data_IF_447366125957
#
_entry.id   IF_447366125957
#
_cell.length_a   1.000
_cell.length_b   1.000
_cell.length_c   1.000
_cell.angle_alpha   90.00
_cell.angle_beta   90.00
_cell.angle_gamma   90.00
#
_symmetry.space_group_name_H-M   'P 1'
#
loop_
_entity.id
_entity.type
_entity.pdbx_description
1 polymer ?
#
# COMPACT_ATOMS: atom_id res chain seq x y z
N UNK A 1 25.15 -1.06 -10.80
CA UNK A 1 24.69 0.03 -10.23
C UNK A 1 25.40 1.04 -10.73
N UNK A 2 24.60 1.99 -11.06
CA UNK A 2 25.08 3.28 -11.00
C UNK A 2 25.71 3.74 -8.92
N UNK A 3 26.38 5.14 -9.18
CA UNK A 3 26.97 5.70 -7.94
C UNK A 3 25.72 5.75 -6.95
N UNK A 4 24.97 6.12 -7.67
CA UNK A 4 23.55 7.17 -6.89
C UNK A 4 22.95 6.25 -6.08
N UNK A 5 22.36 4.90 -7.15
CA UNK A 5 22.01 3.40 -6.52
C UNK A 5 22.65 3.02 -5.09
N UNK A 6 23.95 2.73 -4.91
CA UNK A 6 24.95 2.02 -4.17
C UNK A 6 24.48 3.26 -2.82
N UNK A 7 24.75 4.30 -3.22
CA UNK A 7 24.69 5.64 -1.97
C UNK A 7 23.47 5.73 -1.29
N UNK A 8 22.39 5.59 -1.93
CA UNK A 8 20.84 5.31 -1.05
C UNK A 8 20.63 3.92 -0.98
N UNK A 9 21.33 2.81 -1.36
CA UNK A 9 21.30 1.35 -0.55
C UNK A 9 21.65 1.71 0.56
N UNK A 10 23.63 2.10 0.90
CA UNK A 10 23.82 2.41 2.02
C UNK A 10 23.36 3.30 3.03
N UNK A 11 22.47 4.56 2.42
CA UNK A 11 21.90 5.43 3.63
C UNK A 11 20.55 4.72 4.20
N UNK A 12 19.66 3.83 3.43
CA UNK A 12 19.07 3.16 3.75
C UNK A 12 18.83 1.54 4.52
N UNK A 13 20.13 1.79 4.42
CA UNK A 13 20.72 0.27 5.85
C UNK A 13 20.99 1.00 6.88
N UNK A 14 21.82 2.41 6.85
CA UNK A 14 21.25 3.01 8.29
C UNK A 14 20.50 3.35 8.91
N UNK A 15 19.08 3.94 8.28
CA UNK A 15 18.13 4.03 8.50
C UNK A 15 17.12 2.82 8.91
N UNK A 16 17.34 1.60 8.44
CA UNK A 16 17.07 0.94 8.43
C UNK A 16 17.10 0.07 9.82
N UNK A 17 18.27 0.23 10.28
CA UNK A 17 18.37 -0.25 11.60
C UNK A 17 18.09 0.74 12.69
N UNK A 18 18.36 2.04 12.73
CA UNK A 18 17.38 3.01 13.27
C UNK A 18 16.09 3.18 13.75
N UNK A 19 15.62 3.18 12.68
CA UNK A 19 14.66 3.07 12.38
C UNK A 19 13.45 1.38 12.82
N UNK A 20 13.86 0.26 12.87
CA UNK A 20 14.16 -1.21 13.46
C UNK A 20 13.86 -0.55 15.13
N UNK A 21 15.13 -0.11 15.58
CA UNK A 21 14.97 0.60 16.69
C UNK A 21 13.81 1.48 17.35
N UNK A 22 13.39 2.32 16.50
CA UNK A 22 12.81 3.26 16.88
C UNK A 22 11.60 2.15 16.76
N UNK A 23 10.67 1.61 15.85
CA UNK A 23 9.42 0.38 15.76
C UNK A 23 9.50 -0.41 16.94
N UNK A 24 10.50 -0.55 17.60
CA UNK A 24 10.75 -1.76 18.58
C UNK A 24 10.14 -0.66 19.51
N UNK A 25 10.63 0.45 19.93
CA UNK A 25 10.62 1.52 20.97
C UNK A 25 9.09 1.56 20.76
N UNK A 26 8.43 1.79 19.61
CA UNK A 26 6.75 2.54 18.96
C UNK A 26 5.71 1.32 19.67
N UNK A 27 6.65 0.09 18.96
CA UNK A 27 5.49 -1.71 19.62
C UNK A 27 5.42 -1.52 21.08
N UNK A 28 6.64 -1.24 21.86
CA UNK A 28 6.62 -1.33 23.53
C UNK A 28 6.15 0.07 24.33
N UNK A 29 5.91 1.20 23.69
CA UNK A 29 5.16 2.18 23.70
C UNK A 29 3.68 1.85 24.07
N UNK A 30 3.17 1.70 22.99
CA UNK A 30 1.85 1.63 22.73
C UNK A 30 1.63 -0.24 23.22
N UNK A 31 2.30 -0.86 23.78
CA UNK A 31 1.92 -1.83 24.76
C UNK A 31 1.43 -1.41 26.23
N UNK A 32 2.64 -0.58 26.36
CA UNK A 32 2.98 0.20 27.90
C UNK A 32 1.60 0.92 27.74
N UNK A 33 0.70 1.62 27.08
CA UNK A 33 0.30 2.95 27.21
C UNK A 33 -1.77 2.29 27.09
N UNK A 34 -1.47 0.92 26.67
CA UNK A 34 -2.82 -0.01 26.59
C UNK A 34 -2.84 -0.51 28.40
N UNK A 35 -1.72 -1.06 28.28
CA UNK A 35 -2.00 -1.51 30.00
C UNK A 35 -2.42 -0.77 30.75
N UNK A 36 -1.69 0.59 30.87
CA UNK A 36 -2.14 2.06 31.72
C UNK A 36 -3.10 2.27 31.77
N UNK A 37 -3.89 1.88 30.44
CA UNK A 37 -5.33 2.70 29.90
C UNK A 37 -6.45 1.14 30.77
N UNK A 38 -6.45 0.02 30.31
CA UNK A 38 -6.77 -1.20 30.95
C UNK A 38 -7.01 -0.92 32.96
N UNK A 39 -5.55 -0.63 32.74
CA UNK A 39 -5.43 -0.56 34.62
C UNK A 39 -6.46 0.49 35.40
N UNK A 40 -7.28 1.80 34.74
CA UNK A 40 -7.54 2.96 34.83
C UNK A 40 -6.54 3.82 35.68
N UNK A 41 -5.55 3.96 35.04
CA UNK A 41 -4.47 4.75 35.35
C UNK A 41 -4.44 5.76 34.88
N UNK A 42 -4.06 7.10 35.67
CA UNK A 42 -4.06 8.71 35.19
C UNK A 42 -2.47 7.90 34.01
N UNK A 43 -2.45 8.30 32.85
CA UNK A 43 -1.66 8.55 31.38
C UNK A 43 -0.95 9.89 31.39
N UNK A 44 -1.14 10.76 31.88
CA UNK A 44 -0.87 12.36 31.73
C UNK A 44 0.65 12.48 31.58
N UNK A 45 1.00 11.90 32.93
CA UNK A 45 2.79 12.05 33.40
C UNK A 45 3.48 11.41 32.45
N UNK A 46 2.79 10.11 31.63
CA UNK A 46 3.21 9.17 30.66
C UNK A 46 3.31 9.42 29.41
N UNK A 47 2.23 10.41 28.71
CA UNK A 47 2.35 10.70 27.72
C UNK A 47 2.80 11.61 27.43
N UNK A 48 3.08 12.76 28.71
CA UNK A 48 3.66 14.08 28.16
C UNK A 48 5.35 13.79 28.38
N UNK A 49 5.44 12.87 28.92
CA UNK A 49 7.33 12.40 28.89
C UNK A 49 8.07 11.72 27.80
N UNK A 50 6.67 10.71 27.38
CA UNK A 50 6.88 9.78 26.06
C UNK A 50 6.99 10.80 24.94
N UNK A 51 5.72 11.47 24.59
CA UNK A 51 5.25 12.15 23.44
C UNK A 51 6.63 12.59 22.63
N UNK A 52 7.63 13.28 23.05
CA UNK A 52 8.66 13.89 22.18
C UNK A 52 9.23 12.24 21.53
N UNK A 53 9.62 11.69 22.31
CA UNK A 53 10.90 10.72 21.83
C UNK A 53 9.78 9.52 21.02
N UNK A 54 8.93 9.69 21.50
CA UNK A 54 7.98 8.88 20.31
C UNK A 54 7.77 9.43 18.72
N UNK A 55 7.65 10.83 18.38
CA UNK A 55 7.62 11.54 17.81
C UNK A 55 9.09 11.86 16.62
N UNK A 56 9.85 11.49 17.49
CA UNK A 56 11.38 11.40 17.67
C UNK A 56 11.09 10.09 16.44
N UNK A 57 10.99 8.71 16.91
CA UNK A 57 10.68 7.54 16.28
C UNK A 57 10.23 7.74 15.14
N UNK A 58 8.72 8.08 15.08
CA UNK A 58 7.87 7.82 13.97
C UNK A 58 8.86 8.90 13.02
N UNK A 59 9.37 9.92 13.42
CA UNK A 59 9.93 9.99 11.99
C UNK A 59 11.19 9.73 11.23
N UNK A 60 12.49 9.18 12.53
CA UNK A 60 12.94 8.14 11.36
C UNK A 60 12.32 7.04 10.90
N UNK A 61 11.49 6.27 11.50
CA UNK A 61 10.50 5.46 10.59
C UNK A 61 10.19 5.92 9.53
N UNK A 62 9.41 7.06 9.28
CA UNK A 62 9.16 8.04 7.98
C UNK A 62 10.30 7.92 7.10
N UNK A 63 11.22 8.41 7.31
CA UNK A 63 12.48 8.59 6.51
C UNK A 63 12.89 7.36 6.12
N UNK A 64 12.62 6.12 6.63
CA UNK A 64 13.37 4.84 6.26
C UNK A 64 12.67 4.77 5.29
N UNK A 65 10.81 4.64 5.72
CA UNK A 65 9.73 4.30 4.58
C UNK A 65 9.95 4.83 3.56
N UNK A 66 10.27 6.15 3.59
CA UNK A 66 10.39 7.22 2.10
C UNK A 66 11.74 6.77 1.32
N UNK A 67 12.73 6.48 1.99
CA UNK A 67 14.25 5.73 1.57
C UNK A 67 13.99 4.56 0.86
N UNK A 68 13.41 3.83 1.27
CA UNK A 68 13.03 2.41 0.65
C UNK A 68 12.35 2.19 -0.36
N UNK A 69 11.15 3.08 -0.33
CA UNK A 69 10.18 2.75 -1.77
C UNK A 69 11.24 3.60 -2.75
N UNK A 70 12.31 5.01 -2.32
CA UNK A 70 13.34 5.69 -3.40
C UNK A 70 13.96 4.04 -4.49
N UNK A 71 14.98 3.05 -2.87
CA UNK A 71 15.48 2.02 -3.20
C UNK A 71 14.63 0.82 -4.52
N UNK A 72 13.57 0.49 -3.47
CA UNK A 72 12.70 -0.08 -4.15
C UNK A 72 12.59 0.16 -5.69
N UNK A 73 12.18 1.77 -5.77
CA UNK A 73 11.71 2.10 -7.51
C UNK A 73 13.04 1.96 -8.17
N UNK A 74 14.30 2.23 -7.40
CA UNK A 74 15.33 1.96 -8.64
C UNK A 74 15.66 0.87 -8.55
N UNK A 75 15.80 0.18 -8.21
CA UNK A 75 15.58 -1.74 -8.04
C UNK A 75 14.31 -1.93 -9.26
N UNK A 76 13.30 -1.66 -9.51
CA UNK A 76 12.44 -2.31 -10.45
C UNK A 76 12.79 -1.45 -11.37
N UNK A 77 13.95 -0.50 -11.85
CA UNK A 77 14.45 -0.12 -13.54
C UNK A 77 15.47 -1.23 -13.75
N UNK A 78 16.18 -2.07 -12.22
CA UNK A 78 17.54 -2.80 -12.59
C UNK A 78 17.60 -3.91 -12.94
N UNK A 79 16.21 -5.21 -12.53
CA UNK A 79 16.34 -6.71 -12.56
C UNK A 79 15.23 -6.87 -13.44
N UNK A 80 15.39 -8.16 -13.71
CA UNK A 80 14.97 -8.52 -14.82
C UNK A 80 14.01 -10.07 -14.13
N UNK A 81 13.99 -10.39 -13.33
CA UNK A 81 13.55 -12.08 -12.60
C UNK A 81 12.86 -12.02 -11.72
N UNK A 82 11.92 -10.84 -11.27
CA UNK A 82 10.95 -11.31 -10.21
C UNK A 82 10.04 -10.12 -9.81
N UNK A 83 9.55 -9.62 -11.27
CA UNK A 83 8.34 -8.73 -10.39
C UNK A 83 7.34 -9.03 -9.79
N UNK A 84 7.07 -9.87 -9.03
CA UNK A 84 6.00 -10.42 -8.06
C UNK A 84 6.44 -9.60 -6.96
N UNK A 85 7.43 -10.44 -6.69
CA UNK A 85 8.12 -9.57 -5.00
C UNK A 85 8.15 -8.38 -4.91
N UNK A 86 9.18 -7.48 -6.15
CA UNK A 86 9.08 -6.31 -5.76
C UNK A 86 8.11 -5.35 -5.78
N UNK A 87 6.86 -5.57 -6.88
CA UNK A 87 5.39 -5.21 -6.92
C UNK A 87 5.04 -5.60 -5.17
N UNK A 88 4.87 -6.50 -4.73
CA UNK A 88 4.61 -6.93 -3.27
C UNK A 88 4.81 -5.87 -2.28
N UNK A 89 6.64 -5.76 -2.10
CA UNK A 89 7.42 -4.80 -1.74
C UNK A 89 6.37 -3.22 -1.47
N UNK A 90 6.42 -3.28 -2.66
CA UNK A 90 6.27 -1.35 -3.65
C UNK A 90 4.42 -1.33 -2.89
N UNK A 91 3.87 -2.14 -2.79
CA UNK A 91 2.52 -2.06 -2.75
C UNK A 91 2.35 -2.09 -1.25
N UNK A 92 3.42 -3.24 -0.47
CA UNK A 92 3.01 -2.92 1.05
C UNK A 92 3.93 -1.42 1.45
N UNK A 93 5.28 -1.49 0.98
CA UNK A 93 5.75 0.19 1.30
C UNK A 93 5.00 1.01 1.38
N UNK A 94 4.38 1.30 0.59
CA UNK A 94 3.02 2.18 0.48
C UNK A 94 2.13 2.54 1.41
N UNK A 95 1.19 1.24 1.20
CA UNK A 95 0.25 1.21 2.43
C UNK A 95 1.02 1.47 3.98
N UNK A 96 2.03 0.75 4.28
CA UNK A 96 2.94 0.91 5.61
C UNK A 96 3.23 2.12 5.68
N UNK A 97 3.22 2.89 4.68
CA UNK A 97 3.62 4.43 4.71
C UNK A 97 2.42 5.28 4.92
N UNK A 98 1.57 4.87 4.41
CA UNK A 98 0.40 6.00 4.82
C UNK A 98 -0.74 5.23 6.38
N UNK A 99 -0.46 4.18 6.92
CA UNK A 99 -0.61 3.70 8.41
C UNK A 99 -0.01 4.24 8.88
N UNK A 100 1.41 4.61 9.08
CA UNK A 100 1.99 5.36 10.03
C UNK A 100 1.81 6.74 10.25
N UNK A 101 0.79 7.48 9.34
CA UNK A 101 -0.20 9.16 10.05
C UNK A 101 -1.28 8.22 10.57
N UNK A 102 -1.85 6.91 10.02
CA UNK A 102 -2.65 6.39 10.77
C UNK A 102 -2.41 5.75 12.29
N UNK A 103 -1.28 5.19 12.46
CA UNK A 103 -0.44 5.60 14.21
C UNK A 103 -1.28 6.61 15.09
N UNK A 104 -0.59 7.90 13.83
CA UNK A 104 -0.29 8.84 15.04
C UNK A 104 -2.00 9.29 15.11
N UNK A 105 -2.41 9.66 14.03
CA UNK A 105 -3.91 9.80 14.46
C UNK A 105 -4.70 9.33 15.31
N UNK A 106 -4.63 7.60 15.46
CA UNK A 106 -5.07 6.75 16.50
C UNK A 106 -4.59 6.81 17.89
N UNK A 107 -2.99 7.03 17.50
CA UNK A 107 -2.74 7.48 19.51
C UNK A 107 -3.20 8.53 19.79
N UNK A 108 -3.10 9.90 18.82
CA UNK A 108 -3.99 10.93 19.16
C UNK A 108 -5.12 10.75 20.02
N UNK A 109 -5.96 9.76 19.00
CA UNK A 109 -7.38 10.09 19.44
C UNK A 109 -7.78 9.29 20.96
N UNK A 110 -7.25 7.98 20.70
CA UNK A 110 -7.07 6.89 22.03
C UNK A 110 -6.75 8.08 23.15
N UNK A 111 -5.70 8.99 22.74
CA UNK A 111 -5.31 9.59 24.48
C UNK A 111 -5.62 10.65 24.91
N UNK A 112 -7.10 11.07 23.83
CA UNK A 112 -7.85 12.46 23.77
C UNK A 112 -9.40 11.98 24.55
N UNK A 113 -9.48 10.98 24.04
CA UNK A 113 -10.81 9.90 24.18
C UNK A 113 -10.71 9.44 25.58
N UNK A 114 -9.55 8.76 26.08
CA UNK A 114 -9.82 8.27 27.65
C UNK A 114 -8.92 9.74 28.63
N UNK A 115 -8.46 10.83 27.87
CA UNK A 115 -8.66 11.82 29.06
C UNK A 115 -10.21 12.44 29.04
N UNK A 116 -11.09 12.67 28.01
CA UNK A 116 -12.24 12.94 28.34
C UNK A 116 -13.18 11.58 28.83
N UNK A 117 -12.74 10.39 29.03
CA UNK A 117 -13.92 9.83 30.18
C UNK A 117 -14.69 8.84 28.80
N UNK A 118 -14.16 8.66 27.42
CA UNK A 118 -14.43 8.34 26.65
C UNK A 118 -14.27 6.81 26.28
N UNK A 119 -15.00 5.83 27.02
CA UNK A 119 -14.21 4.29 26.78
C UNK A 119 -14.69 3.69 25.82
N UNK A 120 -15.64 3.84 25.54
CA UNK A 120 -15.82 2.93 24.35
C UNK A 120 -15.38 3.38 23.32
N UNK A 121 -15.13 1.87 22.78
CA UNK A 121 -14.43 1.69 21.53
C UNK A 121 -12.90 1.89 21.16
N UNK A 122 -12.19 2.04 22.38
CA UNK A 122 -10.41 2.28 22.73
C UNK A 122 -9.42 0.94 21.97
N UNK A 123 -10.46 -0.17 23.17
CA UNK A 123 -10.09 -1.47 22.93
C UNK A 123 -9.88 -1.66 21.00
N UNK A 124 -10.60 -1.14 20.82
CA UNK A 124 -11.30 -1.90 18.84
C UNK A 124 -10.11 -0.98 17.78
N UNK A 125 -9.35 0.35 18.69
CA UNK A 125 -8.25 1.34 18.19
C UNK A 125 -7.31 0.43 18.42
N UNK A 126 -7.12 0.35 19.59
CA UNK A 126 -5.62 -0.51 19.74
C UNK A 126 -5.95 -2.32 18.85
N UNK A 127 -6.82 -2.51 18.84
CA UNK A 127 -6.47 -3.93 17.92
C UNK A 127 -5.94 -3.23 16.20
N UNK A 128 -6.56 -1.97 15.73
CA UNK A 128 -6.18 -1.35 14.66
C UNK A 128 -4.69 -0.96 14.43
N UNK A 129 -4.78 -0.49 15.51
CA UNK A 129 -3.20 0.13 15.95
C UNK A 129 -1.77 -1.27 15.66
N UNK A 130 -2.74 -2.43 16.40
CA UNK A 130 -1.74 -3.24 16.30
C UNK A 130 -1.53 -4.47 15.26
N UNK A 131 -2.76 -4.14 14.61
CA UNK A 131 -2.82 -4.80 12.79
C UNK A 131 -1.95 -3.85 12.08
N UNK A 132 -1.78 -2.12 12.65
CA UNK A 132 -0.80 -1.53 11.66
C UNK A 132 0.66 -1.97 12.10
N UNK A 133 0.87 -2.34 13.22
CA UNK A 133 2.42 -2.58 13.41
C UNK A 133 2.84 -3.72 12.76
N UNK A 134 1.71 -4.52 12.76
CA UNK A 134 2.16 -6.36 12.31
C UNK A 134 2.38 -5.96 10.78
N UNK A 135 1.95 -4.48 9.82
CA UNK A 135 1.66 -4.30 8.76
C UNK A 135 3.34 -4.02 8.24
N UNK A 136 3.64 -3.13 9.47
CA UNK A 136 5.00 -2.49 9.52
C UNK A 136 6.24 -3.48 9.38
N UNK A 137 5.74 -4.17 10.64
CA UNK A 137 6.93 -5.80 10.87
C UNK A 137 7.08 -6.43 9.34
N UNK A 138 5.74 -6.42 9.22
CA UNK A 138 6.07 -7.20 7.42
C UNK A 138 6.67 -6.88 6.66
N UNK A 139 6.34 -5.25 6.41
CA UNK A 139 7.41 -4.44 5.66
C UNK A 139 8.87 -4.71 5.71
N UNK A 140 9.38 -4.22 7.18
CA UNK A 140 10.34 -4.32 7.77
C UNK A 140 11.35 -6.14 7.25
N UNK A 141 10.86 -6.98 7.56
CA UNK A 141 10.98 -8.41 7.07
C UNK A 141 11.31 -8.11 5.13
N UNK A 142 10.21 -7.66 4.74
CA UNK A 142 10.49 -7.77 3.12
C UNK A 142 11.52 -6.81 2.70
N UNK A 143 11.38 -5.56 3.40
CA UNK A 143 13.04 -4.57 2.77
C UNK A 143 13.83 -5.51 3.40
N UNK A 144 14.70 -6.36 4.07
CA UNK A 144 15.68 -6.70 4.43
C UNK A 144 15.91 -7.69 3.55
N UNK A 145 14.65 -9.23 3.40
CA UNK A 145 14.78 -10.14 2.13
C UNK A 145 15.31 -9.51 0.62
N UNK A 146 14.25 -8.13 0.26
CA UNK A 146 15.14 -7.40 -0.75
C UNK A 146 16.44 -7.06 -1.06
N UNK A 147 17.08 -6.66 0.22
CA UNK A 147 18.44 -5.72 0.34
C UNK A 147 19.27 -7.29 0.26
N UNK A 148 18.80 -8.66 1.18
CA UNK A 148 19.73 -9.28 1.37
C UNK A 148 20.07 -10.31 -0.41
N UNK A 149 18.91 -10.08 -0.72
CA UNK A 149 18.56 -10.91 -2.16
C UNK A 149 19.43 -10.16 -3.30
N UNK A 150 18.99 -8.89 -3.55
CA UNK A 150 20.01 -7.69 -4.31
C UNK A 150 21.72 -7.60 -3.83
N UNK A 151 22.29 -7.56 -2.64
CA UNK A 151 23.09 -8.10 -2.18
C UNK A 151 24.12 -8.73 -2.53
N UNK A 152 23.66 -10.41 -2.30
CA UNK A 152 23.84 -11.72 -3.24
C UNK A 152 24.17 -11.37 -4.70
N UNK A 153 22.85 -11.27 -5.20
CA UNK A 153 23.05 -11.10 -7.05
C UNK A 153 24.04 -10.18 -7.08
N UNK A 154 24.43 -8.87 -6.47
CA UNK A 154 25.47 -7.53 -6.54
C UNK A 154 26.82 -8.26 -6.39
N UNK A 155 27.00 -9.40 -5.78
CA UNK A 155 28.48 -9.78 -5.68
C UNK A 155 28.98 -11.01 -6.92
N UNK A 156 27.77 -11.77 -6.86
CA UNK A 156 27.74 -13.46 -7.90
C UNK A 156 27.16 -12.96 -9.10
N UNK A 157 26.59 -11.81 -9.20
CA UNK A 157 25.82 -12.18 -10.58
C UNK A 157 26.55 -10.86 -11.88
N UNK A 158 26.40 -11.50 -12.94
CA UNK A 158 26.98 -10.58 -14.27
C UNK A 158 25.56 -9.43 -14.43
N UNK A 159 26.74 -8.16 -14.75
CA UNK A 159 25.41 -7.39 -15.34
C UNK A 159 24.33 -7.86 -16.63
N UNK A 160 22.87 -7.33 -15.83
CA UNK A 160 21.74 -8.12 -17.00
C UNK A 160 22.16 -7.25 -18.42
N UNK A 161 22.27 -8.74 -19.40
CA UNK A 161 22.19 -7.85 -20.33
C UNK A 161 21.17 -7.07 -21.14
N UNK A 162 21.18 -6.45 -21.74
CA UNK A 162 20.53 -5.29 -22.32
C UNK A 162 18.71 -5.81 -22.29
N UNK A 163 18.10 -5.48 -21.33
CA UNK A 163 16.82 -5.59 -20.63
C UNK A 163 16.18 -4.24 -21.40
N UNK A 164 15.19 -4.22 -21.99
CA UNK A 164 14.16 -3.39 -22.71
C UNK A 164 13.74 -3.27 -21.00
N UNK A 165 14.30 -1.89 -20.25
CA UNK A 165 13.63 -1.36 -19.25
C UNK A 165 11.88 -1.00 -18.89
N UNK A 166 11.54 -0.74 -20.01
CA UNK A 166 10.49 -0.18 -20.54
C UNK A 166 9.34 -1.58 -19.74
N UNK A 167 9.31 -2.71 -20.16
CA UNK A 167 8.18 -3.90 -20.12
C UNK A 167 8.49 -4.41 -18.53
N UNK A 168 9.58 -4.30 -18.05
CA UNK A 168 9.22 -4.64 -16.81
C UNK A 168 8.75 -3.68 -15.68
N UNK A 169 8.83 -2.37 -16.00
CA UNK A 169 7.69 -1.49 -15.27
C UNK A 169 6.37 -1.68 -15.44
N UNK A 170 6.28 -1.90 -16.81
CA UNK A 170 5.13 -2.03 -17.05
C UNK A 170 4.57 -3.04 -16.52
N UNK A 171 4.51 -4.27 -16.07
CA UNK A 171 4.29 -5.79 -15.57
C UNK A 171 4.13 -5.14 -14.40
N UNK A 172 5.14 -4.64 -13.59
CA UNK A 172 5.22 -4.10 -12.28
C UNK A 172 3.66 -3.38 -11.99
N UNK A 173 3.47 -2.33 -12.64
CA UNK A 173 2.42 -1.62 -12.49
C UNK A 173 0.77 -2.52 -12.57
N UNK A 174 1.56 -3.29 -13.15
CA UNK A 174 -0.48 -4.26 -13.28
C UNK A 174 -0.02 -5.14 -12.22
N UNK A 175 0.83 -5.63 -11.51
CA UNK A 175 0.85 -6.49 -10.78
C UNK A 175 0.67 -5.72 -9.44
N UNK A 176 0.95 -4.57 -9.13
CA UNK A 176 0.48 -3.71 -8.32
C UNK A 176 -1.22 -3.33 -7.97
N UNK A 177 -1.91 -3.32 -9.67
CA UNK A 177 -3.13 -2.70 -9.55
C UNK A 177 -3.71 -4.32 -9.07
N UNK A 178 -3.30 -5.66 -9.64
CA UNK A 178 -4.22 -6.67 -8.93
C UNK A 178 -4.08 -6.77 -7.47
N UNK A 179 -2.67 -6.41 -7.04
CA UNK A 179 -2.61 -5.70 -5.80
C UNK A 179 -3.44 -5.39 -4.48
N UNK A 180 -3.98 -3.76 -5.23
CA UNK A 180 -4.36 -2.98 -4.71
C UNK A 180 -5.87 -3.08 -5.08
N UNK A 181 -6.34 -4.16 -6.46
CA UNK A 181 -7.77 -4.21 -6.35
C UNK A 181 -8.12 -5.16 -5.47
N UNK A 182 -7.61 -6.51 -5.27
CA UNK A 182 -8.00 -7.45 -4.57
C UNK A 182 -7.78 -7.19 -3.05
N UNK A 183 -7.00 -6.13 -2.70
CA UNK A 183 -6.92 -5.33 -1.06
C UNK A 183 -8.57 -4.32 -1.21
N UNK A 184 -8.57 -3.90 -2.05
CA UNK A 184 -9.61 -3.02 -2.23
C UNK A 184 -11.10 -3.48 -2.31
N UNK A 185 -11.29 -4.76 -2.82
CA UNK A 185 -12.29 -5.64 -2.82
C UNK A 185 -12.58 -6.35 -1.77
N UNK A 186 -11.50 -6.84 -1.02
CA UNK A 186 -11.67 -7.67 0.11
C UNK A 186 -11.88 -6.86 1.30
N UNK A 187 -11.30 -5.58 1.64
CA UNK A 187 -11.78 -4.65 2.72
C UNK A 187 -12.91 -3.74 2.30
N UNK A 188 -13.31 -3.69 1.19
CA UNK A 188 -15.10 -2.95 1.08
C UNK A 188 -16.06 -3.61 1.48
N UNK A 189 -15.73 -5.52 0.96
CA UNK A 189 -16.32 -6.64 1.42
C UNK A 189 -16.31 -6.82 2.89
N UNK A 190 -14.95 -6.71 3.97
CA UNK A 190 -15.27 -7.16 5.01
C UNK A 190 -16.30 -5.65 6.13
N UNK A 191 -16.02 -4.54 5.26
CA UNK A 191 -16.48 -3.33 5.65
C UNK A 191 -17.96 -3.66 5.31
N UNK A 192 -18.59 -3.84 4.46
CA UNK A 192 -20.07 -3.62 4.15
C UNK A 192 -20.52 -4.98 4.88
N UNK A 193 -20.02 -5.75 5.40
CA UNK A 193 -20.86 -7.20 6.32
C UNK A 193 -20.88 -6.79 7.69
N UNK A 194 -19.47 -6.25 8.43
CA UNK A 194 -18.80 -5.91 9.39
C UNK A 194 -19.26 -4.06 10.05
N UNK A 195 -19.61 -3.40 9.04
CA UNK A 195 -19.57 -2.20 9.76
C UNK A 195 -21.06 -1.33 9.19
N UNK A 196 -21.64 -0.74 10.51
CA UNK A 196 -22.55 0.02 10.02
C UNK A 196 -22.70 1.18 8.92
N UNK A 197 -24.01 1.52 8.17
CA UNK A 197 -23.91 2.45 7.35
C UNK A 197 -23.36 3.63 7.53
N UNK A 198 -23.29 4.26 8.54
CA UNK A 198 -23.48 5.05 8.96
C UNK A 198 -22.10 5.56 8.62
N UNK A 199 -21.16 5.01 9.70
CA UNK A 199 -19.92 4.95 9.37
C UNK A 199 -19.43 4.61 7.87
N UNK A 200 -19.97 3.63 6.98
CA UNK A 200 -19.37 3.47 5.98
C UNK A 200 -19.90 4.42 5.22
N UNK A 201 -20.68 5.54 5.28
CA UNK A 201 -20.82 6.96 4.98
C UNK A 201 -20.37 7.77 5.28
N UNK A 202 -19.55 8.16 6.14
CA UNK A 202 -18.34 9.00 6.56
C UNK A 202 -17.24 8.73 5.93
N UNK A 203 -16.60 7.22 6.10
CA UNK A 203 -15.46 7.12 5.80
C UNK A 203 -15.00 6.73 4.21
N UNK A 204 -15.71 5.98 3.20
CA UNK A 204 -15.74 5.48 2.32
C UNK A 204 -14.93 6.25 1.34
N UNK A 205 -15.04 7.65 1.10
CA UNK A 205 -14.35 8.07 0.17
C UNK A 205 -12.79 8.29 0.60
N UNK A 206 -12.83 8.69 2.24
CA UNK A 206 -11.09 9.04 2.24
C UNK A 206 -10.15 7.56 2.30
N UNK A 207 -11.19 6.43 3.29
CA UNK A 207 -10.46 4.73 2.83
C UNK A 207 -10.48 4.45 1.51
N UNK A 208 -10.95 4.98 0.13
CA UNK A 208 -10.66 4.47 -1.42
C UNK A 208 -9.75 4.98 -1.66
N UNK A 209 -9.55 6.28 -1.34
CA UNK A 209 -8.42 7.04 -1.94
C UNK A 209 -7.20 6.57 -1.20
N UNK A 210 -7.06 6.11 -0.07
CA UNK A 210 -5.87 5.37 0.93
C UNK A 210 -5.22 3.85 -0.26
N UNK A 211 -6.74 3.17 -0.43
CA UNK A 211 -6.58 1.80 -0.95
C UNK A 211 -5.59 2.28 -2.67
N UNK A 212 -6.20 3.26 -3.36
CA UNK A 212 -5.34 3.41 -4.16
C UNK A 212 -4.20 4.12 -4.41
N UNK A 213 -3.73 4.35 -3.42
CA UNK A 213 -2.45 5.62 -3.48
C UNK A 213 -1.35 4.20 -4.14
N UNK A 214 -1.25 2.98 -3.68
CA UNK A 214 -0.23 1.97 -4.10
C UNK A 214 -0.16 2.23 -5.49
N UNK A 215 -1.61 1.88 -6.49
CA UNK A 215 -1.61 1.77 -7.82
C UNK A 215 -1.34 3.19 -8.23
N UNK A 216 -1.97 4.61 -7.85
CA UNK A 216 -1.80 5.51 -8.12
C UNK A 216 0.09 6.64 -8.79
N UNK A 217 0.60 5.72 -7.48
CA UNK A 217 2.09 5.97 -7.00
C UNK A 217 3.10 5.21 -8.12
N UNK A 218 2.92 4.15 -8.58
CA UNK A 218 3.50 3.24 -9.65
C UNK A 218 3.07 3.69 -10.99
N UNK A 219 1.56 4.24 -11.25
CA UNK A 219 1.03 4.60 -12.59
C UNK A 219 1.63 6.07 -12.95
N UNK A 220 1.66 6.96 -11.38
CA UNK A 220 2.33 8.32 -11.88
C UNK A 220 4.08 8.14 -12.01
N UNK A 221 4.45 7.21 -11.40
CA UNK A 221 6.13 6.95 -11.72
C UNK A 221 6.39 6.48 -13.44
N UNK A 222 5.62 5.43 -13.39
CA UNK A 222 5.50 5.05 -14.38
C UNK A 222 5.12 6.08 -15.97
N UNK A 223 4.00 6.99 -15.80
CA UNK A 223 3.81 8.36 -16.46
C UNK A 223 5.10 9.21 -16.77
N UNK A 224 5.88 8.94 -15.61
CA UNK A 224 6.98 10.38 -15.88
C UNK A 224 7.97 9.77 -16.23
N UNK A 225 8.07 8.58 -16.47
CA UNK A 225 9.39 7.83 -17.22
C UNK A 225 8.85 7.94 -18.50
N UNK A 226 7.62 7.77 -19.10
CA UNK A 226 7.35 7.45 -20.67
C UNK A 226 7.12 9.03 -21.24
N UNK A 227 7.08 10.07 -20.03
CA UNK A 227 7.27 11.42 -20.70
C UNK A 227 8.57 11.67 -21.43
N UNK A 228 9.52 11.26 -20.66
CA UNK A 228 10.62 11.50 -21.02
C UNK A 228 11.07 10.71 -22.47
N UNK A 229 10.63 9.98 -22.49
CA UNK A 229 10.94 9.15 -24.07
C UNK A 229 10.37 9.27 -25.05
N UNK A 230 10.81 8.73 -26.09
CA UNK A 230 10.24 9.44 -27.81
C UNK A 230 9.37 8.61 -27.73
N UNK A 231 8.03 9.33 -28.42
CA UNK A 231 6.73 8.90 -28.53
C UNK A 231 6.56 7.29 -29.07
N UNK A 232 7.60 6.84 -30.08
CA UNK A 232 7.60 6.18 -31.17
C UNK A 232 8.64 4.75 -30.10
N UNK A 233 8.98 4.90 -28.98
CA UNK A 233 9.12 4.04 -27.82
C UNK A 233 8.34 3.78 -27.00
N UNK A 234 6.79 4.23 -26.73
CA UNK A 234 6.17 4.52 -25.74
C UNK A 234 5.43 2.82 -25.66
N UNK A 235 5.29 1.98 -26.80
CA UNK A 235 4.80 0.86 -26.53
C UNK A 235 5.68 0.04 -28.08
N UNK A 236 5.77 -1.19 -27.46
CA UNK A 236 6.19 -2.40 -28.61
C UNK A 236 4.63 -2.51 -29.39
N UNK A 237 4.85 -3.08 -30.60
CA UNK A 237 3.42 -3.26 -31.17
C UNK A 237 2.63 -4.29 -30.35
N UNK A 238 3.15 -5.31 -29.84
CA UNK A 238 2.94 -6.82 -28.94
C UNK A 238 2.39 -5.73 -27.88
N UNK A 239 2.97 -4.98 -27.33
CA UNK A 239 1.98 -4.49 -25.72
C UNK A 239 1.08 -3.23 -25.99
N UNK A 240 1.33 -2.89 -27.28
CA UNK A 240 0.00 -2.06 -27.44
C UNK A 240 -1.03 -2.63 -27.99
N UNK A 241 -0.76 -3.90 -28.62
CA UNK A 241 -2.34 -4.61 -28.94
C UNK A 241 -3.11 -5.38 -27.67
N UNK A 242 -1.50 -5.46 -27.13
CA UNK A 242 -2.60 -6.65 -25.48
C UNK A 242 -3.20 -5.27 -24.93
N UNK A 243 -2.76 -4.37 -24.87
CA UNK A 243 -2.93 -3.03 -23.64
C UNK A 243 -4.70 -3.02 -24.49
N UNK A 244 -5.14 -2.72 -25.80
CA UNK A 244 -6.08 -2.49 -26.60
C UNK A 244 -6.98 -4.05 -26.51
N UNK A 245 -6.52 -5.08 -26.39
CA UNK A 245 -7.10 -6.14 -26.34
C UNK A 245 -7.96 -6.67 -24.95
N UNK A 246 -7.25 -5.66 -23.83
CA UNK A 246 -7.12 -5.79 -22.54
C UNK A 246 -8.25 -4.93 -22.31
N UNK A 247 -8.20 -3.23 -22.80
CA UNK A 247 -9.36 -2.43 -22.57
C UNK A 247 -10.44 -2.93 -22.87
N UNK A 248 -10.53 -3.55 -24.65
CA UNK A 248 -11.68 -3.57 -25.07
C UNK A 248 -12.79 -4.58 -24.01
N UNK A 249 -12.15 -5.95 -23.47
CA UNK A 249 -12.34 -6.96 -22.93
C UNK A 249 -12.82 -6.33 -21.65
N UNK A 250 -12.26 -5.85 -21.18
CA UNK A 250 -12.50 -5.04 -19.51
C UNK A 250 -13.59 -4.01 -19.67
N UNK A 251 -13.57 -3.03 -20.70
CA UNK A 251 -14.92 -1.83 -21.35
C UNK A 251 -16.56 -3.04 -21.30
N UNK A 252 -16.23 -4.53 -22.00
CA UNK A 252 -16.99 -5.19 -21.98
C UNK A 252 -17.33 -6.00 -21.14
N UNK A 253 -16.77 -6.21 -19.84
CA UNK A 253 -17.09 -6.90 -18.86
C UNK A 253 -17.46 -5.90 -18.11
N UNK A 254 -17.25 -4.39 -18.16
CA UNK A 254 -17.72 -3.66 -17.07
C UNK A 254 -19.19 -3.18 -16.84
N UNK A 255 -19.54 -3.25 -18.52
CA UNK A 255 -20.84 -3.03 -19.09
C UNK A 255 -21.46 -4.06 -18.44
N UNK A 256 -21.24 -5.17 -18.33
CA UNK A 256 -22.50 -6.56 -17.94
C UNK A 256 -22.06 -6.49 -16.59
N UNK A 257 -21.11 -5.64 -15.57
CA UNK A 257 -20.74 -5.73 -13.91
C UNK A 257 -21.82 -4.29 -13.87
N UNK A 258 -21.90 -3.31 -14.59
CA UNK A 258 -22.74 -2.13 -14.24
C UNK A 258 -23.97 -2.60 -14.82
N UNK A 259 -24.45 -3.41 -15.56
CA UNK A 259 -26.10 -3.79 -15.91
C UNK A 259 -26.43 -5.10 -14.87
N UNK A 260 -25.41 -5.27 -13.84
CA UNK A 260 -25.53 -6.44 -12.79
C UNK A 260 -25.95 -5.71 -11.80
N UNK A 261 -25.03 -4.47 -11.61
CA UNK A 261 -25.18 -3.51 -10.30
C UNK A 261 -26.63 -2.35 -10.48
N UNK A 262 -27.16 -2.52 -11.28
CA UNK A 262 -28.06 -1.77 -12.25
C UNK A 262 -29.41 -2.41 -11.73
N UNK A 263 -29.52 -3.62 -11.94
CA UNK A 263 -30.69 -4.63 -12.18
C UNK A 263 -30.97 -5.30 -10.29
N UNK A 264 -29.52 -4.87 -9.73
CA UNK A 264 -30.04 -5.42 -8.20
C UNK A 264 -29.93 -4.35 -7.38
N UNK A 265 -29.47 -3.00 -7.55
CA UNK A 265 -30.06 -1.98 -7.36
C UNK A 265 -31.58 -1.54 -7.34
N UNK A 266 -32.35 -1.70 -8.46
CA UNK A 266 -33.59 -1.42 -9.23
C UNK A 266 -34.70 -2.71 -8.31
N UNK A 267 -34.04 -3.77 -8.22
CA UNK A 267 -35.19 -4.87 -8.24
C UNK A 267 -34.92 -5.75 -6.88
N UNK A 268 -33.76 -5.35 -6.04
CA UNK A 268 -33.55 -5.97 -4.89
C UNK A 268 -33.94 -4.74 -3.43
N UNK A 269 -35.02 -4.43 -3.53
CA UNK A 269 -35.46 -3.83 -1.96
C UNK A 269 -34.90 -3.89 -0.61
N UNK A 270 -34.00 -3.56 -0.17
CA UNK A 270 -33.36 -3.68 1.01
C UNK A 270 -31.81 -3.53 0.63
N UNK A 271 -31.15 -3.28 -0.06
CA UNK A 271 -30.00 -2.89 -0.52
C UNK A 271 -28.98 -1.43 -0.49
N UNK A 272 -29.73 -0.84 0.91
CA UNK A 272 -29.22 0.06 0.86
C UNK A 272 -27.62 0.66 0.79
N UNK A 273 -27.23 -0.49 1.29
CA UNK A 273 -25.30 -0.46 1.05
C UNK A 273 -25.13 -0.62 -0.17
N UNK A 274 -25.69 -0.94 -1.32
CA UNK A 274 -24.86 -1.08 -2.25
C UNK A 274 -25.14 0.36 -3.23
N UNK A 275 -25.94 1.77 -2.65
CA UNK A 275 -25.90 2.88 -2.75
C UNK A 275 -24.66 3.71 -2.43
N UNK A 276 -24.27 2.93 -1.61
CA UNK A 276 -22.82 3.58 -1.08
C UNK A 276 -21.72 2.70 -1.54
N UNK A 277 -21.29 1.50 -1.76
CA UNK A 277 -19.71 0.96 -2.14
C UNK A 277 -20.08 0.86 -3.30
N UNK A 278 -21.31 1.09 -4.52
CA UNK A 278 -20.93 0.03 -5.93
C UNK A 278 -19.72 0.65 -6.56
N UNK A 279 -19.75 2.20 -6.34
CA UNK A 279 -19.05 2.55 -7.48
C UNK A 279 -17.26 2.18 -7.04
N UNK A 280 -17.12 2.22 -5.78
CA UNK A 280 -15.67 1.83 -5.42
C UNK A 280 -15.52 0.22 -5.86
N UNK A 281 -16.37 -0.57 -5.73
CA UNK A 281 -16.93 -1.85 -5.69
C UNK A 281 -16.19 -2.34 -7.53
N UNK A 282 -17.13 -1.55 -8.49
CA UNK A 282 -16.73 -1.44 -9.88
C UNK A 282 -15.42 -1.16 -10.21
N UNK A 283 -14.97 0.01 -9.48
CA UNK A 283 -13.52 0.55 -10.01
C UNK A 283 -12.50 -0.36 -9.75
N UNK A 284 -12.48 -1.35 -8.29
CA UNK A 284 -11.58 -2.43 -8.05
C UNK A 284 -11.83 -3.47 -9.15
N UNK A 285 -12.83 -4.00 -9.33
CA UNK A 285 -13.17 -4.70 -10.27
C UNK A 285 -12.96 -4.52 -11.83
N UNK A 286 -13.09 -3.54 -12.29
CA UNK A 286 -12.54 -3.18 -13.80
C UNK A 286 -11.19 -3.46 -13.08
N UNK A 287 -10.58 -2.69 -12.82
CA UNK A 287 -9.13 -2.51 -12.50
C UNK A 287 -7.87 -3.76 -12.57
N UNK A 288 -8.96 -4.68 -11.36
CA UNK A 288 -8.72 -6.29 -11.28
C UNK A 288 -9.10 -6.83 -12.80
N UNK A 289 -9.51 -6.76 -13.18
CA UNK A 289 -9.92 -7.48 -14.71
C UNK A 289 -8.96 -7.10 -15.51
N UNK A 290 -8.84 -5.60 -16.05
CA UNK A 290 -7.79 -4.85 -16.42
C UNK A 290 -6.36 -5.41 -16.51
N UNK A 291 -6.11 -5.22 -15.06
CA UNK A 291 -4.46 -6.09 -14.95
C UNK A 291 -4.57 -7.05 -15.14
N UNK A 292 -4.88 -7.79 -15.05
CA UNK A 292 -5.38 -9.04 -15.13
C UNK A 292 -5.13 -9.81 -15.92
N UNK A 293 -6.26 -9.28 -17.44
CA UNK A 293 -6.21 -9.57 -18.62
C UNK A 293 -4.81 -9.22 -19.03
N UNK A 294 -4.05 -7.95 -19.13
CA UNK A 294 -2.38 -7.40 -19.69
C UNK A 294 -1.65 -8.76 -19.23
N UNK A 295 -1.57 -8.82 -18.28
CA UNK A 295 -0.53 -10.03 -17.44
C UNK A 295 -0.65 -10.80 -18.02
N UNK A 296 -2.31 -11.50 -18.29
CA UNK A 296 -2.10 -12.85 -19.47
C UNK A 296 -2.00 -12.87 -20.83
N UNK A 297 -2.14 -11.87 -20.99
CA UNK A 297 -1.68 -11.54 -22.36
C UNK A 297 -0.23 -11.49 -22.97
N UNK A 298 0.28 -10.55 -22.23
CA UNK A 298 1.90 -10.56 -21.72
C UNK A 298 2.67 -11.93 -22.18
N UNK A 299 1.97 -12.79 -21.01
CA UNK A 299 2.29 -14.15 -20.73
C UNK A 299 2.60 -14.79 -21.93
N UNK A 300 1.15 -14.34 -23.23
CA UNK A 300 1.56 -15.30 -24.56
C UNK A 300 2.41 -15.01 -25.38
#
# INVERSE_FOLDING_TARGET
MDKFTVINRKINIVLLIISFAGFAFTCTIYAMLHRLIAAGADISAFTGKISVYLGISIIFIFLFHISSIAVIVLELKAYNSDSLLRSFIFFLSVISTIMLFGDFALISDITKEYAAGLLEGIYSEFLVLYTSQLLHLAFYIFVIILIAATGVKGIYGKKPLNVIKDEAIFIDVQYIGIMTSVCGIAILTALSLFTPLWAIKKGIIILCIVLVLPYAAVVVYWLIIKIRERVTEWYDEKQFQDVTKAAFISLLSSVIILAAIFVIQNLCDGFAIINVVWFPYYFFLVLLLFSSIVLYLNKR
#
